data_IF_869510342989
#
_entry.id   IF_869510342989
#
_cell.length_a   1.000
_cell.length_b   1.000
_cell.length_c   1.000
_cell.angle_alpha   90.00
_cell.angle_beta   90.00
_cell.angle_gamma   90.00
#
_symmetry.space_group_name_H-M   'P 1'
#
loop_
_entity.id
_entity.type
_entity.pdbx_description
1 polymer ?
#
# COMPACT_ATOMS: atom_id res chain seq x y z
N UNK A 1 19.68 -11.48 -11.43
CA UNK A 1 18.47 -11.25 -9.94
C UNK A 1 17.66 -9.92 -10.66
N UNK A 2 16.38 -10.73 -10.86
CA UNK A 2 15.38 -9.81 -11.11
C UNK A 2 15.41 -8.22 -9.80
N UNK A 3 15.28 -7.03 -10.62
CA UNK A 3 15.10 -5.46 -9.98
C UNK A 3 13.73 -5.45 -9.86
N UNK A 4 12.68 -6.33 -10.11
CA UNK A 4 11.25 -5.96 -9.55
C UNK A 4 10.63 -6.76 -8.96
N UNK A 5 10.20 -6.23 -7.79
CA UNK A 5 8.89 -6.35 -6.70
C UNK A 5 8.22 -6.29 -7.44
N UNK A 6 6.77 -6.78 -7.55
CA UNK A 6 5.53 -6.45 -7.98
C UNK A 6 4.40 -6.37 -6.67
N UNK A 7 3.69 -5.57 -7.25
CA UNK A 7 3.08 -4.86 -5.72
C UNK A 7 1.53 -4.96 -6.67
N UNK A 8 0.77 -5.47 -5.59
CA UNK A 8 -1.04 -4.71 -6.21
C UNK A 8 -1.80 -4.93 -4.57
N UNK A 9 -2.06 -3.14 -4.28
CA UNK A 9 -2.50 -2.66 -3.33
C UNK A 9 -3.78 -2.67 -3.70
N UNK A 10 -4.53 -2.77 -2.38
CA UNK A 10 -5.96 -2.42 -2.21
C UNK A 10 -5.91 -1.27 -1.26
N UNK A 11 -6.68 -0.45 -1.47
CA UNK A 11 -6.73 0.78 -0.49
C UNK A 11 -8.59 0.93 -0.46
N UNK A 12 -8.23 0.41 0.76
CA UNK A 12 -10.15 0.44 1.81
C UNK A 12 -10.29 2.46 2.43
N UNK A 13 -11.24 2.34 2.12
CA UNK A 13 -11.33 4.14 2.73
C UNK A 13 -12.16 4.91 2.48
N UNK A 14 -12.56 6.48 3.03
CA UNK A 14 -13.49 7.15 2.61
C UNK A 14 -13.53 7.23 1.18
N UNK A 15 -14.61 7.85 0.21
CA UNK A 15 -14.79 7.90 -0.97
C UNK A 15 -13.79 9.16 -1.24
N UNK A 16 -13.96 10.30 -0.05
CA UNK A 16 -13.25 11.72 -0.53
C UNK A 16 -11.46 11.01 -0.26
N UNK A 17 -10.85 10.38 0.70
CA UNK A 17 -9.84 10.22 0.40
C UNK A 17 -9.56 9.55 -0.76
N UNK A 18 -9.77 8.32 -1.22
CA UNK A 18 -10.09 7.74 -2.15
C UNK A 18 -9.84 8.60 -3.79
N UNK A 19 -10.74 9.77 -3.79
CA UNK A 19 -10.54 10.18 -4.80
C UNK A 19 -9.38 11.19 -5.11
N UNK A 20 -8.70 11.28 -3.55
CA UNK A 20 -7.62 12.22 -3.51
C UNK A 20 -6.47 11.20 -3.52
N UNK A 21 -6.09 9.75 -3.60
CA UNK A 21 -5.26 9.34 -3.61
C UNK A 21 -5.23 8.51 -5.09
N UNK A 22 -6.40 8.11 -5.65
CA UNK A 22 -6.61 8.16 -7.70
C UNK A 22 -5.98 9.06 -7.88
N UNK A 23 -6.36 10.37 -8.09
CA UNK A 23 -6.16 11.63 -8.69
C UNK A 23 -4.55 11.93 -8.82
N UNK A 24 -3.93 11.40 -7.22
CA UNK A 24 -2.47 11.86 -7.30
C UNK A 24 -1.73 10.46 -8.06
N UNK A 25 -2.64 9.30 -8.12
CA UNK A 25 -1.98 7.92 -8.40
C UNK A 25 -1.47 7.10 -7.23
N UNK A 26 -1.83 7.96 -6.04
CA UNK A 26 -0.72 6.87 -4.83
C UNK A 26 0.81 7.43 -5.30
N UNK A 27 0.96 8.45 -5.60
CA UNK A 27 2.61 8.64 -6.21
C UNK A 27 3.00 9.09 -4.94
N UNK A 28 4.68 8.19 -4.85
CA UNK A 28 5.19 8.53 -3.24
C UNK A 28 5.51 9.62 -2.93
N UNK A 29 6.02 10.45 -3.84
CA UNK A 29 6.74 11.81 -3.87
C UNK A 29 5.56 12.58 -3.63
N UNK A 30 4.52 12.74 -4.49
CA UNK A 30 2.71 13.29 -3.39
C UNK A 30 2.84 13.20 -2.23
N UNK A 31 3.07 12.20 -2.05
CA UNK A 31 2.45 11.08 -0.24
C UNK A 31 3.44 11.67 0.73
N UNK A 32 4.35 11.27 0.46
CA UNK A 32 5.70 11.66 1.14
C UNK A 32 6.71 11.99 -0.28
N UNK A 33 6.74 13.36 0.19
CA UNK A 33 7.50 13.86 -0.19
C UNK A 33 9.75 13.67 0.45
N UNK A 34 10.32 13.57 -0.94
CA UNK A 34 11.90 13.91 -0.60
C UNK A 34 12.08 15.25 -0.18
N UNK A 35 12.55 15.58 0.76
CA UNK A 35 12.75 16.91 1.22
C UNK A 35 13.95 17.46 0.10
N UNK A 36 13.37 18.64 0.27
CA UNK A 36 14.10 19.88 -1.23
C UNK A 36 16.02 19.14 -0.88
N UNK A 37 16.42 19.86 0.20
CA UNK A 37 17.54 19.94 0.17
C UNK A 37 18.41 18.69 -0.14
N UNK A 38 17.89 17.46 -0.42
CA UNK A 38 18.09 16.18 -0.54
C UNK A 38 18.11 16.23 -2.11
N UNK A 39 17.09 16.54 -2.95
CA UNK A 39 17.06 16.54 -3.92
C UNK A 39 17.79 17.16 -5.19
N UNK A 40 19.65 17.06 -4.60
CA UNK A 40 20.19 17.58 -5.52
C UNK A 40 21.37 16.50 -5.92
N UNK A 41 22.00 16.67 -6.69
CA UNK A 41 22.99 15.80 -7.65
C UNK A 41 24.12 15.47 -6.60
N UNK A 42 24.65 16.19 -5.46
CA UNK A 42 25.96 16.42 -4.34
C UNK A 42 24.74 15.32 -3.61
N UNK A 43 23.59 15.02 -2.98
CA UNK A 43 22.96 14.38 -2.21
C UNK A 43 21.98 13.25 -2.38
N UNK A 44 22.56 12.64 -3.96
CA UNK A 44 21.93 11.92 -3.86
C UNK A 44 21.54 10.64 -3.44
N UNK A 45 22.69 9.79 -2.71
CA UNK A 45 22.89 8.87 -2.12
C UNK A 45 22.22 9.13 -0.59
N UNK A 46 22.69 10.55 -0.10
CA UNK A 46 21.43 10.63 0.92
C UNK A 46 19.78 11.07 1.07
N UNK A 47 19.60 11.37 -0.80
CA UNK A 47 18.14 11.25 -0.81
C UNK A 47 17.59 9.37 -1.42
N UNK A 48 18.57 8.70 -1.74
CA UNK A 48 18.45 7.22 -1.69
C UNK A 48 18.34 6.32 -0.38
N UNK A 49 19.08 6.82 0.38
CA UNK A 49 18.78 6.55 1.90
C UNK A 49 17.71 7.13 2.83
N UNK A 50 17.20 8.10 2.15
CA UNK A 50 16.02 8.76 3.06
C UNK A 50 14.73 7.63 2.41
N UNK A 51 14.35 7.71 1.15
CA UNK A 51 13.43 7.13 0.26
C UNK A 51 13.32 5.52 1.29
N UNK A 52 14.55 4.89 0.87
CA UNK A 52 14.84 3.98 1.44
C UNK A 52 14.18 3.40 2.52
N UNK A 53 14.65 4.78 3.92
CA UNK A 53 13.90 4.88 5.34
C UNK A 53 12.83 5.21 5.08
N UNK A 54 12.34 5.66 4.61
CA UNK A 54 10.63 6.53 4.41
C UNK A 54 9.62 5.98 3.54
N UNK A 55 10.11 4.86 2.03
CA UNK A 55 9.61 4.67 1.60
C UNK A 55 9.49 3.23 1.34
N UNK A 56 10.15 3.05 1.93
CA UNK A 56 10.72 1.10 1.95
C UNK A 56 11.48 0.93 0.91
N UNK A 57 11.46 1.44 -0.33
CA UNK A 57 12.16 1.47 -1.89
C UNK A 57 12.46 2.72 -2.66
N UNK A 58 13.99 2.17 -2.91
CA UNK A 58 14.51 3.29 -3.41
C UNK A 58 14.01 4.20 -4.77
N UNK A 59 13.49 3.32 -5.23
CA UNK A 59 12.68 4.24 -6.42
C UNK A 59 11.54 3.11 -6.58
N UNK A 60 10.80 3.23 -7.55
CA UNK A 60 9.95 2.77 -8.36
C UNK A 60 10.36 2.29 -9.95
N UNK A 61 9.98 1.68 -10.77
CA UNK A 61 10.33 0.71 -11.87
C UNK A 61 9.43 1.56 -13.01
N UNK A 62 8.05 1.01 -12.59
CA UNK A 62 7.33 1.70 -14.00
C UNK A 62 6.10 2.72 -12.94
N UNK A 63 5.35 3.35 -14.01
CA UNK A 63 4.43 3.72 -14.02
C UNK A 63 2.99 3.16 -12.84
N UNK A 64 2.84 3.78 -11.81
CA UNK A 64 1.45 3.04 -11.11
C UNK A 64 0.38 3.32 -12.26
N UNK A 65 -0.34 2.26 -12.03
CA UNK A 65 -1.80 2.00 -12.41
C UNK A 65 -2.70 1.97 -11.40
N UNK A 66 -3.84 2.91 -11.63
CA UNK A 66 -4.91 3.20 -10.41
C UNK A 66 -6.40 3.01 -10.63
N UNK A 67 -6.65 1.74 -10.31
CA UNK A 67 -8.46 1.84 -10.71
C UNK A 67 -9.52 2.26 -9.45
N UNK A 68 -10.42 2.81 -9.37
CA UNK A 68 -11.47 3.05 -8.37
C UNK A 68 -12.15 1.28 -8.70
N UNK A 69 -12.75 0.78 -7.52
CA UNK A 69 -13.33 -0.72 -7.91
C UNK A 69 -14.58 -0.05 -7.37
N UNK A 70 -15.31 0.84 -6.43
CA UNK A 70 -16.32 1.30 -5.39
C UNK A 70 -15.54 1.82 -4.67
N UNK A 71 -16.87 3.19 -4.45
CA UNK A 71 -16.41 4.36 -3.99
C UNK A 71 -15.61 3.97 -2.10
N UNK A 72 -15.32 3.02 -2.04
CA UNK A 72 -14.82 2.52 -0.62
C UNK A 72 -13.57 1.51 -0.65
N UNK A 73 -13.48 1.19 -2.40
CA UNK A 73 -12.03 0.44 -2.40
C UNK A 73 -11.61 1.08 -3.68
N UNK A 74 -10.34 1.40 -3.47
CA UNK A 74 -9.19 1.55 -5.15
C UNK A 74 -8.00 0.66 -5.24
N UNK A 75 -7.74 0.28 -6.35
CA UNK A 75 -7.04 -1.05 -6.36
C UNK A 75 -5.50 0.18 -7.32
N UNK A 76 -4.67 -0.75 -7.31
CA UNK A 76 -3.57 -0.06 -7.59
C UNK A 76 -2.15 -1.35 -7.92
N UNK A 77 -1.57 -1.26 -9.13
CA UNK A 77 -0.35 -1.94 -9.02
C UNK A 77 1.07 -1.37 -9.31
N UNK A 78 1.81 -1.59 -9.01
CA UNK A 78 3.63 -0.78 -9.55
C UNK A 78 4.26 -2.02 -9.43
N UNK A 79 5.44 -1.62 -9.87
CA UNK A 79 6.46 -2.51 -10.06
C UNK A 79 7.59 -1.55 -9.05
N UNK A 80 8.72 -2.16 -7.92
CA UNK A 80 9.27 -1.29 -7.64
C UNK A 80 11.24 -2.47 -7.62
N UNK A 81 12.05 -1.65 -6.95
CA UNK A 81 12.89 -1.87 -7.05
C UNK A 81 13.57 -2.87 -5.95
N UNK A 82 13.49 -4.05 -5.97
CA UNK A 82 13.60 -5.22 -5.09
C UNK A 82 12.57 -5.64 -3.92
N UNK A 83 11.98 -4.86 -3.79
CA UNK A 83 11.57 -4.62 -2.18
C UNK A 83 9.92 -3.72 -2.27
N UNK A 84 8.82 -4.27 -1.44
CA UNK A 84 7.76 -3.80 -1.84
C UNK A 84 7.64 -2.31 -0.73
N UNK A 85 6.51 -1.42 -1.03
CA UNK A 85 7.00 -0.11 -0.36
C UNK A 85 6.42 -0.16 0.90
N UNK A 86 6.56 -1.06 1.88
CA UNK A 86 5.85 -1.12 3.26
C UNK A 86 5.95 0.46 4.03
N UNK A 87 6.84 1.13 4.44
CA UNK A 87 7.10 1.88 5.03
C UNK A 87 6.69 3.21 4.58
N UNK A 88 5.91 3.23 2.74
CA UNK A 88 4.89 4.39 2.58
C UNK A 88 3.71 4.08 2.98
N UNK A 89 3.39 2.94 2.83
CA UNK A 89 1.69 2.11 2.99
C UNK A 89 1.45 2.12 4.14
N UNK A 90 1.95 1.99 5.59
CA UNK A 90 2.08 2.07 6.77
C UNK A 90 1.66 3.97 6.98
N UNK A 91 3.05 5.00 6.25
CA UNK A 91 2.66 6.12 6.02
C UNK A 91 1.51 6.05 6.05
N UNK A 92 0.78 5.69 4.83
CA UNK A 92 -0.70 5.97 4.00
C UNK A 92 -1.82 5.84 4.82
N UNK A 93 -1.55 5.04 5.38
CA UNK A 93 -2.36 4.36 6.11
C UNK A 93 -2.93 5.24 7.71
N UNK A 94 -2.03 5.58 8.08
CA UNK A 94 -2.14 6.30 9.30
C UNK A 94 -1.96 8.11 8.88
N UNK A 95 -1.62 8.59 7.79
CA UNK A 95 -1.98 10.37 7.26
C UNK A 95 -3.18 10.17 6.86
N UNK A 96 -3.73 9.10 6.12
CA UNK A 96 -4.87 9.40 5.88
C UNK A 96 -5.97 8.26 5.84
N UNK A 97 -6.02 7.93 6.94
CA UNK A 97 -6.87 7.10 7.89
C UNK A 97 -8.18 6.01 6.61
N UNK A 98 -7.21 4.96 6.52
CA UNK A 98 -7.34 3.82 5.36
C UNK A 98 -6.34 2.56 6.11
N UNK A 99 -6.96 1.62 5.50
CA UNK A 99 -6.72 0.32 5.48
C UNK A 99 -5.92 0.22 3.93
N UNK A 100 -5.10 -0.51 4.08
CA UNK A 100 -4.39 -1.05 2.95
C UNK A 100 -4.18 -2.78 3.54
N UNK A 101 -4.28 -3.21 1.83
CA UNK A 101 -4.00 -5.08 1.66
C UNK A 101 -2.68 -4.94 0.56
N UNK A 102 -1.38 -5.15 0.66
CA UNK A 102 -0.74 -5.15 -0.10
C UNK A 102 -0.22 -6.89 -0.70
N UNK A 103 -0.47 -7.35 -1.60
CA UNK A 103 0.09 -8.49 -2.13
C UNK A 103 1.20 -8.16 -3.02
N UNK A 104 2.45 -8.78 -3.02
CA UNK A 104 3.64 -8.50 -3.23
C UNK A 104 4.99 -9.80 -3.77
N UNK A 105 5.35 -9.99 -4.47
CA UNK A 105 6.30 -10.63 -5.38
C UNK A 105 7.68 -10.42 -5.82
N UNK A 106 8.71 -10.84 -4.89
CA UNK A 106 10.04 -10.88 -5.69
C UNK A 106 10.08 -12.02 -6.52
N UNK A 107 10.11 -12.43 -7.96
CA UNK A 107 9.81 -13.71 -8.19
C UNK A 107 11.42 -14.55 -8.18
N UNK A 108 12.33 -14.03 -7.72
CA UNK A 108 13.26 -14.50 -7.29
C UNK A 108 13.44 -14.84 -5.87
N UNK A 109 13.18 -14.83 -4.66
CA UNK A 109 13.31 -14.29 -3.42
C UNK A 109 12.21 -14.47 -2.61
N UNK A 110 11.47 -13.76 -3.03
CA UNK A 110 9.80 -13.63 -1.67
C UNK A 110 8.81 -13.13 -2.55
N UNK A 111 7.37 -13.73 -1.50
CA UNK A 111 6.04 -13.03 -2.04
C UNK A 111 4.86 -13.41 -0.22
N UNK A 112 4.47 -12.42 -0.51
CA UNK A 112 3.41 -12.12 0.83
C UNK A 112 2.21 -11.29 0.41
N UNK A 113 1.37 -11.30 1.29
CA UNK A 113 0.34 -10.50 1.73
C UNK A 113 0.25 -10.02 2.98
N UNK A 114 0.08 -8.71 2.77
CA UNK A 114 0.22 -7.96 4.64
C UNK A 114 -1.39 -7.27 4.70
N UNK A 115 -1.82 -7.00 5.48
CA UNK A 115 -2.54 -6.18 5.99
C UNK A 115 -2.02 -4.63 6.75
N UNK A 116 -2.09 -3.29 6.70
CA UNK A 116 -1.53 -2.63 7.43
C UNK A 116 -2.30 -1.55 7.18
N UNK A 117 -2.75 -1.24 8.99
CA UNK A 117 -4.15 -0.40 9.63
C UNK A 117 -3.35 0.47 10.49
N UNK A 118 -3.74 2.00 11.03
CA UNK A 118 -3.36 3.11 11.53
C UNK A 118 -1.31 2.97 11.32
N UNK A 119 -0.92 2.66 10.33
CA UNK A 119 0.61 2.47 10.43
C UNK A 119 1.17 1.30 10.88
N UNK A 120 0.56 0.49 11.19
CA UNK A 120 1.36 -1.04 11.99
C UNK A 120 0.78 -2.16 10.52
N UNK A 121 1.62 -3.01 10.64
CA UNK A 121 1.20 -4.61 10.15
C UNK A 121 0.85 -5.33 10.90
N UNK A 122 -0.71 -5.56 10.66
CA UNK A 122 -1.40 -6.22 11.58
C UNK A 122 -1.21 -8.10 11.29
N UNK A 123 -1.52 -8.61 9.84
CA UNK A 123 -0.73 -9.99 9.25
C UNK A 123 -0.15 -9.80 8.48
N UNK A 124 0.79 -11.07 8.58
CA UNK A 124 1.86 -11.12 7.31
C UNK A 124 2.04 -12.39 7.40
N UNK A 125 1.45 -12.61 5.95
CA UNK A 125 1.55 -14.02 5.27
C UNK A 125 2.40 -13.79 4.27
N UNK A 126 4.21 -14.78 4.82
CA UNK A 126 4.87 -15.03 4.11
C UNK A 126 4.81 -15.92 2.65
N UNK A 127 4.95 -16.54 1.65
CA UNK A 127 5.63 -17.64 1.24
C UNK A 127 6.75 -17.27 0.75
N UNK A 128 7.53 -17.97 0.74
CA UNK A 128 8.98 -18.25 0.77
C UNK A 128 8.64 -18.90 -0.67
N UNK A 129 9.10 -18.31 -1.54
CA UNK A 129 9.62 -19.01 -2.87
C UNK A 129 10.42 -19.36 -2.89
N UNK A 130 10.53 -21.12 -3.02
CA UNK A 130 11.52 -22.11 -2.82
C UNK A 130 12.20 -21.27 -4.48
N UNK A 131 13.60 -21.90 -4.32
CA UNK A 131 14.21 -21.77 -6.11
C UNK A 131 13.67 -22.37 -6.46
N UNK A 132 12.99 -22.10 -7.77
CA UNK A 132 12.23 -22.96 -8.99
C UNK A 132 11.72 -24.15 -8.69
N UNK A 133 10.32 -24.31 -8.44
CA UNK A 133 9.47 -25.42 -9.71
C UNK A 133 9.22 -24.35 -11.18
N UNK A 134 10.00 -24.55 -11.86
CA UNK A 134 9.28 -24.82 -13.12
C UNK A 134 7.87 -25.35 -13.65
N UNK A 135 8.08 -24.46 -14.36
CA UNK A 135 7.17 -24.58 -15.92
C UNK A 135 5.50 -24.46 -15.59
N UNK A 136 5.14 -23.45 -15.49
CA UNK A 136 3.49 -23.57 -15.72
C UNK A 136 2.49 -22.68 -14.60
N UNK A 137 1.77 -21.85 -14.59
CA UNK A 137 0.73 -21.41 -13.67
C UNK A 137 1.24 -20.41 -13.01
N UNK A 138 1.71 -19.20 -13.63
CA UNK A 138 1.19 -17.54 -13.18
C UNK A 138 0.35 -17.39 -12.81
N UNK A 139 -0.95 -17.78 -12.76
CA UNK A 139 -2.59 -17.29 -13.19
C UNK A 139 -3.08 -17.42 -11.44
N UNK A 140 -2.58 -18.12 -10.68
CA UNK A 140 -3.70 -18.82 -9.48
C UNK A 140 -3.95 -17.87 -7.89
N UNK A 141 -3.84 -16.47 -8.34
CA UNK A 141 -4.30 -15.74 -7.46
C UNK A 141 -5.61 -14.83 -7.30
N UNK A 142 -5.83 -13.83 -8.33
CA UNK A 142 -7.54 -13.88 -8.56
C UNK A 142 -7.98 -14.31 -9.90
N UNK A 143 -7.55 -15.19 -10.55
CA UNK A 143 -8.54 -15.70 -11.83
C UNK A 143 -10.12 -15.05 -12.27
N UNK A 144 -10.35 -14.61 -11.39
CA UNK A 144 -12.09 -14.06 -11.70
C UNK A 144 -12.54 -12.56 -10.89
N UNK A 145 -12.81 -11.74 -11.41
CA UNK A 145 -13.57 -10.68 -10.25
C UNK A 145 -14.58 -11.48 -9.29
N UNK A 146 -15.33 -12.67 -9.55
CA UNK A 146 -15.74 -13.16 -8.18
C UNK A 146 -14.51 -13.75 -6.79
N UNK A 147 -13.63 -13.60 -7.07
CA UNK A 147 -12.47 -14.24 -6.24
C UNK A 147 -11.98 -12.45 -5.86
N UNK A 148 -12.28 -11.59 -6.85
CA UNK A 148 -12.18 -10.24 -5.88
C UNK A 148 -13.24 -9.79 -5.00
N UNK A 149 -13.99 -10.17 -5.18
CA UNK A 149 -15.69 -9.76 -4.87
C UNK A 149 -15.68 -10.78 -3.36
N UNK A 150 -15.18 -11.70 -3.15
CA UNK A 150 -15.29 -12.64 -2.14
C UNK A 150 -14.56 -12.24 -1.07
N UNK A 151 -13.04 -11.68 -1.59
CA UNK A 151 -12.12 -11.48 -0.58
C UNK A 151 -12.64 -9.70 -0.23
N UNK A 152 -13.13 -9.17 -0.91
CA UNK A 152 -13.64 -7.79 -0.79
C UNK A 152 -14.52 -8.21 0.79
N UNK A 153 -15.55 -9.15 0.43
CA UNK A 153 -16.47 -9.25 1.34
C UNK A 153 -16.12 -10.11 2.46
N UNK A 154 -14.81 -10.56 2.21
CA UNK A 154 -14.79 -11.04 3.63
C UNK A 154 -13.82 -10.33 4.34
N UNK A 155 -13.30 -9.29 3.88
CA UNK A 155 -12.36 -8.36 4.04
C UNK A 155 -13.72 -7.40 5.10
N UNK A 156 -14.64 -6.83 4.69
CA UNK A 156 -15.60 -6.01 5.04
C UNK A 156 -16.78 -6.94 5.87
N UNK A 157 -16.77 -8.51 6.25
CA UNK A 157 -16.94 -8.99 7.25
C UNK A 157 -16.11 -8.74 8.54
N UNK A 158 -14.59 -9.23 8.46
CA UNK A 158 -13.80 -8.87 9.42
C UNK A 158 -13.70 -6.94 9.95
N UNK A 159 -13.75 -6.18 9.17
CA UNK A 159 -14.18 -4.72 9.32
C UNK A 159 -15.52 -4.59 10.13
N UNK A 160 -16.43 -5.34 9.84
CA UNK A 160 -17.82 -5.68 10.81
C UNK A 160 -17.79 -6.26 11.96
N UNK A 161 -17.00 -7.31 11.91
CA UNK A 161 -16.64 -7.66 13.14
C UNK A 161 -15.77 -7.53 14.05
N UNK A 162 -14.36 -6.35 13.34
CA UNK A 162 -13.74 -5.01 14.43
C UNK A 162 -14.27 -3.79 14.92
N UNK A 163 -15.25 -3.45 14.19
CA UNK A 163 -15.82 -2.13 14.77
C UNK A 163 -16.98 -3.04 15.52
N UNK A 164 -17.55 -4.13 15.87
CA UNK A 164 -18.32 -4.51 16.71
C UNK A 164 -17.22 -4.96 18.20
N UNK A 165 -16.44 -5.24 17.75
CA UNK A 165 -15.14 -5.47 19.36
C UNK A 165 -14.65 -4.14 20.09
N UNK A 166 -14.25 -3.14 18.94
CA UNK A 166 -13.76 -1.95 18.94
C UNK A 166 -14.71 -1.26 19.82
N UNK A 167 -14.99 -0.87 21.11
CA UNK A 167 -15.56 0.85 21.69
C UNK A 167 -15.70 1.63 20.55
N UNK A 168 -16.84 2.34 20.07
CA UNK A 168 -16.29 3.88 19.40
C UNK A 168 -15.61 4.50 20.28
N UNK A 169 -14.64 4.93 19.65
CA UNK A 169 -13.96 6.34 19.90
C UNK A 169 -14.34 7.00 19.91
N UNK A 170 -14.13 8.26 21.19
CA UNK A 170 -14.74 9.08 21.86
C UNK A 170 -14.61 10.07 20.28
N UNK A 171 -15.61 10.95 19.72
CA UNK A 171 -15.31 12.12 19.36
C UNK A 171 -14.06 13.09 19.65
N UNK A 172 -13.58 13.16 18.87
CA UNK A 172 -12.45 14.30 19.00
C UNK A 172 -12.61 15.54 18.68
N UNK A 173 -13.32 15.95 19.35
CA UNK A 173 -13.84 17.59 19.03
C UNK A 173 -12.71 18.26 18.95
N UNK A 174 -11.91 18.95 17.66
CA UNK A 174 -11.57 19.81 17.69
C UNK A 174 -11.82 21.21 17.96
N UNK A 175 -11.13 22.03 18.87
CA UNK A 175 -11.52 23.23 18.99
C UNK A 175 -11.20 23.78 17.63
N UNK A 176 -12.36 24.45 17.36
CA UNK A 176 -12.88 25.71 16.35
C UNK A 176 -12.11 27.24 16.24
N UNK A 177 -10.46 26.91 16.41
CA UNK A 177 -9.90 27.94 16.65
C UNK A 177 -10.11 29.14 15.49
N UNK A 178 -10.70 30.45 16.22
CA UNK A 178 -11.12 31.70 15.54
C UNK A 178 -9.91 31.98 14.30
N UNK A 179 -9.90 32.09 13.22
CA UNK A 179 -9.09 32.89 12.60
C UNK A 179 -9.16 34.24 12.83
N UNK A 180 -7.87 34.55 13.36
CA UNK A 180 -7.96 36.30 13.59
C UNK A 180 -6.82 36.53 12.26
#
# INVERSE_FOLDING_TARGET
MSNRCYNKIIVIGDEYVLDYLENIRLDFETIRPVPKELKSLKNNEKACDWMRANWGVYRWLDEMETERVSDTVLFAEINTAWRPPLELLEYTTSKFNVDVILDFEDPMVFAGIVSIRDGEIEEYRKEVTGYHQSVGDLNGRYETVEDLEKAVKEGNQRLKDIKDKTKPVKEISFPSGNII
#
